data_IF_161568277897
#
_entry.id   IF_161568277897
#
_cell.length_a   1.000
_cell.length_b   1.000
_cell.length_c   1.000
_cell.angle_alpha   90.00
_cell.angle_beta   90.00
_cell.angle_gamma   90.00
#
_symmetry.space_group_name_H-M   'P 1'
#
loop_
_entity.id
_entity.type
_entity.pdbx_description
1 polymer ?
#
# COMPACT_ATOMS: atom_id res chain seq x y z
N UNK A 1 -3.16 30.44 -9.26
CA UNK A 1 -1.35 30.57 -9.24
C UNK A 1 -1.24 28.96 -9.48
N UNK A 2 -0.22 29.12 -10.69
CA UNK A 2 -0.62 27.44 -11.30
C UNK A 2 1.10 26.94 -10.63
N UNK A 3 0.80 26.05 -9.70
CA UNK A 3 1.49 25.22 -9.71
C UNK A 3 2.52 24.35 -9.89
N UNK A 4 2.84 24.83 -11.19
CA UNK A 4 3.86 23.97 -12.11
C UNK A 4 5.04 23.73 -11.02
N UNK A 5 6.00 22.17 -11.27
CA UNK A 5 6.88 21.57 -10.46
C UNK A 5 8.03 22.00 -11.76
N UNK A 6 8.73 22.97 -11.33
CA UNK A 6 9.89 23.62 -12.34
C UNK A 6 11.24 22.93 -12.33
N UNK A 7 11.43 22.13 -10.91
CA UNK A 7 12.26 21.06 -11.07
C UNK A 7 11.95 20.20 -9.76
N UNK A 8 12.03 18.77 -10.48
CA UNK A 8 11.83 17.77 -9.50
C UNK A 8 12.55 17.29 -8.34
N UNK A 9 13.96 17.50 -8.97
CA UNK A 9 15.18 17.14 -8.10
C UNK A 9 14.78 17.93 -6.80
N UNK A 10 15.07 19.14 -6.55
CA UNK A 10 14.84 20.03 -5.99
C UNK A 10 13.64 19.97 -5.44
N UNK A 11 12.62 19.53 -5.97
CA UNK A 11 11.22 19.06 -5.33
C UNK A 11 11.79 17.88 -4.42
N UNK A 12 12.03 17.04 -4.16
CA UNK A 12 12.61 15.30 -4.10
C UNK A 12 13.73 16.00 -2.69
N UNK A 13 14.59 16.96 -2.76
CA UNK A 13 15.52 16.78 -1.86
C UNK A 13 14.49 18.08 -0.84
N UNK A 14 13.63 18.92 -1.10
CA UNK A 14 12.95 19.31 -0.27
C UNK A 14 11.92 18.01 0.61
N UNK A 15 11.65 17.39 -0.22
CA UNK A 15 10.42 16.32 0.78
C UNK A 15 11.04 15.63 1.80
N UNK A 16 12.55 14.87 1.20
CA UNK A 16 13.48 14.02 2.50
C UNK A 16 13.60 15.27 3.49
N UNK A 17 13.79 16.51 2.90
CA UNK A 17 14.72 17.61 4.15
C UNK A 17 13.43 17.56 5.05
N UNK A 18 12.46 18.06 4.74
CA UNK A 18 11.17 18.36 5.60
C UNK A 18 10.79 17.29 6.12
N UNK A 19 10.40 15.97 5.76
CA UNK A 19 9.95 15.22 6.45
C UNK A 19 11.45 14.18 7.33
N UNK A 20 12.68 14.17 7.17
CA UNK A 20 13.66 13.87 8.08
C UNK A 20 13.67 15.32 9.13
N UNK A 21 13.35 16.45 9.14
CA UNK A 21 13.75 17.31 9.96
C UNK A 21 12.24 17.63 11.20
N UNK A 22 11.23 17.69 10.24
CA UNK A 22 9.53 17.94 10.73
C UNK A 22 8.67 16.80 10.76
N UNK A 23 9.22 15.63 10.56
CA UNK A 23 8.33 14.23 10.22
C UNK A 23 7.16 14.54 9.35
N UNK A 24 6.76 15.73 8.93
CA UNK A 24 5.78 16.35 7.75
C UNK A 24 6.13 17.21 6.65
N UNK A 25 5.71 16.78 5.48
CA UNK A 25 5.53 18.37 4.91
C UNK A 25 4.69 19.36 5.17
N UNK A 26 5.60 20.54 4.80
CA UNK A 26 4.73 22.23 4.70
C UNK A 26 3.01 21.64 3.69
N UNK A 27 1.91 22.47 3.88
CA UNK A 27 0.93 22.72 3.19
C UNK A 27 1.19 22.69 1.74
N UNK A 28 2.33 23.41 1.86
CA UNK A 28 2.17 23.83 0.30
C UNK A 28 3.00 22.54 -1.06
N UNK A 29 4.13 22.09 0.31
CA UNK A 29 4.69 21.28 -0.69
C UNK A 29 3.96 19.94 -0.73
N UNK A 30 2.76 19.72 0.63
CA UNK A 30 2.28 18.63 0.01
C UNK A 30 0.63 18.48 -0.67
N UNK A 31 0.49 19.78 -1.52
CA UNK A 31 0.21 20.01 -2.31
C UNK A 31 0.41 19.62 -4.07
N UNK A 32 1.63 20.52 -3.41
CA UNK A 32 2.37 19.86 -4.57
C UNK A 32 2.86 18.45 -5.03
N UNK A 33 3.06 17.39 -3.59
CA UNK A 33 2.87 15.65 -3.69
C UNK A 33 1.57 15.35 -4.59
N UNK A 34 0.41 15.90 -3.61
CA UNK A 34 -0.67 15.59 -4.18
C UNK A 34 -0.64 15.45 -5.84
N UNK A 35 -0.16 16.57 -6.47
CA UNK A 35 -0.89 17.20 -7.97
C UNK A 35 0.03 15.57 -8.80
N UNK A 36 1.67 15.76 -7.99
CA UNK A 36 3.12 14.69 -8.68
C UNK A 36 1.93 13.01 -8.60
N UNK A 37 1.14 12.98 -7.54
CA UNK A 37 0.88 11.50 -8.04
C UNK A 37 -0.36 11.14 -8.42
N UNK A 38 -0.59 12.07 -9.70
CA UNK A 38 -1.60 11.83 -10.72
C UNK A 38 -0.46 12.39 -12.48
N UNK A 39 1.23 12.60 -12.28
CA UNK A 39 1.89 12.93 -13.09
C UNK A 39 2.69 11.61 -13.44
N UNK A 40 3.74 10.94 -14.48
CA UNK A 40 4.34 10.42 -15.11
C UNK A 40 5.56 10.01 -13.48
N UNK A 41 5.57 11.66 -13.68
CA UNK A 41 7.01 12.03 -12.84
C UNK A 41 6.80 11.06 -11.63
N UNK A 42 5.57 11.04 -11.00
CA UNK A 42 5.38 9.92 -9.54
C UNK A 42 6.69 8.73 -9.45
N UNK A 43 6.93 8.09 -11.18
CA UNK A 43 7.89 7.16 -11.42
C UNK A 43 9.16 6.69 -10.29
N UNK A 44 9.46 8.61 -10.50
CA UNK A 44 10.74 8.87 -9.86
C UNK A 44 10.67 8.32 -8.28
N UNK A 45 9.45 8.41 -7.94
CA UNK A 45 8.80 8.32 -6.45
C UNK A 45 9.50 6.50 -5.96
N UNK A 46 9.63 5.73 -7.16
CA UNK A 46 9.53 4.19 -6.74
C UNK A 46 11.10 4.30 -7.00
N UNK A 47 11.89 4.84 -7.12
CA UNK A 47 13.38 4.81 -7.60
C UNK A 47 14.10 5.04 -6.34
N UNK A 48 13.16 5.85 -5.34
CA UNK A 48 13.81 6.49 -3.56
C UNK A 48 13.99 4.85 -3.47
N UNK A 49 14.90 4.69 -2.45
CA UNK A 49 14.97 4.34 -0.88
C UNK A 49 14.01 5.43 0.02
N UNK A 50 12.89 5.11 0.29
CA UNK A 50 11.82 5.40 1.18
C UNK A 50 11.96 4.78 2.06
N UNK A 51 12.09 5.98 3.18
CA UNK A 51 12.12 5.65 4.67
C UNK A 51 10.13 5.50 4.87
N UNK A 52 10.48 4.86 6.00
CA UNK A 52 9.05 4.41 6.28
C UNK A 52 7.86 5.96 6.60
N UNK A 53 8.38 6.67 7.31
CA UNK A 53 7.89 8.03 7.33
C UNK A 53 7.82 8.66 5.78
N UNK A 54 8.88 8.56 5.24
CA UNK A 54 8.78 9.37 3.77
C UNK A 54 7.35 8.42 2.59
N UNK A 55 7.53 7.22 3.17
CA UNK A 55 6.41 5.90 2.35
C UNK A 55 4.81 6.83 3.00
N UNK A 56 5.01 6.99 4.59
CA UNK A 56 3.55 7.44 5.11
C UNK A 56 3.33 8.94 4.31
N UNK A 57 4.27 9.27 4.31
CA UNK A 57 3.54 10.78 3.96
C UNK A 57 3.40 10.74 2.29
N UNK A 58 3.89 9.96 1.19
CA UNK A 58 3.54 9.57 -0.05
C UNK A 58 2.54 8.98 -0.41
N UNK A 59 1.73 8.03 1.18
CA UNK A 59 0.66 7.27 0.99
C UNK A 59 -0.43 8.36 1.31
N UNK A 60 -0.25 9.06 2.09
CA UNK A 60 -1.60 9.98 2.63
C UNK A 60 -1.50 11.24 1.26
N UNK A 61 -0.84 11.47 0.37
CA UNK A 61 -0.57 12.05 -0.84
C UNK A 61 -1.95 11.14 -1.74
N UNK A 62 -1.39 9.97 -1.88
CA UNK A 62 -2.30 9.24 -2.28
C UNK A 62 -3.94 9.15 -2.48
N UNK A 63 -4.15 9.24 -1.00
CA UNK A 63 -5.53 8.99 -0.37
C UNK A 63 -5.97 10.38 -0.22
N UNK A 64 -5.56 12.16 -0.36
CA UNK A 64 -5.66 12.63 -0.85
C UNK A 64 -5.99 13.14 -2.47
N UNK A 65 -5.29 12.81 -2.91
CA UNK A 65 -5.28 13.00 -4.76
C UNK A 65 -6.95 12.54 -4.98
N UNK A 66 -8.09 13.43 -5.60
CA UNK A 66 -8.75 13.57 -6.35
C UNK A 66 -8.96 12.05 -7.72
N UNK A 67 -9.73 11.22 -8.06
CA UNK A 67 -9.65 10.38 -9.03
C UNK A 67 -8.22 9.71 -9.99
N UNK A 68 -8.31 9.34 -9.00
CA UNK A 68 -7.05 8.52 -8.18
C UNK A 68 -7.07 7.11 -9.70
N UNK A 69 -6.29 6.53 -10.44
CA UNK A 69 -5.85 5.10 -11.09
C UNK A 69 -5.52 4.76 -10.57
N UNK A 70 -6.00 3.95 -9.24
CA UNK A 70 -4.82 2.85 -8.72
C UNK A 70 -4.47 1.48 -9.35
N UNK A 71 -5.18 1.61 -10.41
CA UNK A 71 -4.24 0.43 -10.98
C UNK A 71 -2.96 0.48 -11.46
N UNK A 72 -3.12 1.52 -12.45
CA UNK A 72 -1.57 2.47 -13.09
C UNK A 72 -0.59 2.25 -12.40
N UNK A 73 -1.10 2.42 -10.96
CA UNK A 73 0.13 2.86 -9.88
C UNK A 73 0.78 1.57 -8.98
N UNK A 74 -0.58 0.24 -8.72
CA UNK A 74 0.13 -0.77 -8.24
C UNK A 74 1.11 -1.53 -8.90
N UNK A 75 1.45 -2.20 -9.67
CA UNK A 75 2.40 -1.89 -10.52
C UNK A 75 4.04 -1.57 -10.13
N UNK A 76 3.58 0.05 -10.04
CA UNK A 76 4.81 0.27 -9.36
C UNK A 76 5.40 0.20 -8.09
N UNK A 77 4.68 -0.35 -6.77
CA UNK A 77 5.22 -0.58 -5.73
C UNK A 77 5.06 -1.58 -5.45
N UNK A 78 5.26 -2.93 -6.06
CA UNK A 78 5.13 -4.30 -6.00
C UNK A 78 6.56 -4.54 -5.57
N UNK A 79 7.73 -3.98 -5.51
CA UNK A 79 9.08 -4.45 -4.84
C UNK A 79 8.58 -5.14 -3.33
N UNK A 80 8.98 -6.06 -3.14
CA UNK A 80 8.87 -6.57 -1.73
C UNK A 80 9.77 -5.75 -0.53
N UNK A 81 9.23 -4.66 -0.19
CA UNK A 81 9.25 -3.22 1.08
C UNK A 81 8.33 -3.17 1.94
N UNK A 82 8.17 -2.68 3.34
CA UNK A 82 7.55 -2.48 4.17
C UNK A 82 7.00 -1.23 3.57
N UNK A 83 8.12 -1.18 3.24
CA UNK A 83 7.57 1.06 2.61
C UNK A 83 6.53 0.87 1.76
N UNK A 84 6.54 -0.35 0.91
CA UNK A 84 5.45 -0.04 -0.59
C UNK A 84 4.52 -0.63 -0.60
N UNK A 85 4.46 -2.04 0.77
CA UNK A 85 2.97 -2.40 1.29
C UNK A 85 2.34 -1.24 2.18
N UNK A 86 3.08 -0.61 2.93
CA UNK A 86 2.30 0.58 3.43
C UNK A 86 2.21 1.62 2.37
N UNK A 87 2.72 2.08 1.49
CA UNK A 87 1.65 2.33 0.33
C UNK A 87 0.67 2.02 -0.28
N UNK A 88 0.87 0.84 -0.68
CA UNK A 88 -0.32 -0.07 -1.67
C UNK A 88 -1.54 -0.11 -0.47
N UNK A 89 -1.21 -0.49 0.88
CA UNK A 89 -2.36 -0.22 1.81
C UNK A 89 -2.99 0.91 1.59
N UNK A 90 -2.54 2.36 1.91
CA UNK A 90 -2.62 3.66 1.56
C UNK A 90 -4.04 4.07 0.00
N UNK A 91 -3.81 3.34 -0.92
CA UNK A 91 -4.26 2.82 -2.30
C UNK A 91 -5.59 2.53 -2.17
N UNK A 92 -4.96 1.24 -1.91
CA UNK A 92 -6.03 0.53 -1.34
C UNK A 92 -7.35 0.85 -0.39
N UNK A 93 -7.14 1.58 0.09
CA UNK A 93 -7.89 2.74 1.09
C UNK A 93 -8.66 3.59 0.91
N UNK A 94 -8.70 3.80 -0.47
CA UNK A 94 -9.34 5.00 -1.35
C UNK A 94 -10.57 3.99 -2.02
N UNK A 95 -10.59 2.80 -2.43
CA UNK A 95 -11.75 2.17 -2.78
C UNK A 95 -12.55 2.63 -3.70
N UNK A 96 -11.28 2.44 -4.59
CA UNK A 96 -11.22 3.71 -6.41
C UNK A 96 -11.61 1.86 -7.13
N UNK A 97 -12.91 2.23 -7.79
CA UNK A 97 -13.51 1.42 -8.83
C UNK A 97 -12.15 0.63 -10.01
N UNK A 98 -11.93 -0.08 -9.36
CA UNK A 98 -10.86 -1.59 -10.14
C UNK A 98 -11.30 -2.37 -11.14
N UNK A 99 -11.16 -2.75 -12.19
CA UNK A 99 -11.35 -3.93 -12.89
C UNK A 99 -10.20 -5.30 -12.77
N UNK A 100 -9.13 -4.77 -12.77
CA UNK A 100 -8.38 -6.42 -11.77
C UNK A 100 -7.05 -5.79 -10.74
N UNK A 101 -7.62 -6.67 -9.29
CA UNK A 101 -6.26 -6.91 -8.69
C UNK A 101 -5.94 -8.16 -8.21
N UNK A 102 -5.82 -8.86 -9.02
CA UNK A 102 -5.22 -9.96 -8.55
C UNK A 102 -3.98 -10.40 -8.76
N UNK A 103 -3.05 -9.30 -9.29
CA UNK A 103 -1.31 -9.15 -9.40
C UNK A 103 -1.14 -9.33 -7.80
N UNK A 104 -2.14 -8.74 -6.59
CA UNK A 104 -1.69 -8.26 -5.05
C UNK A 104 -1.89 -9.70 -4.57
N UNK A 105 -2.29 -10.78 -5.16
CA UNK A 105 -1.86 -12.25 -4.45
C UNK A 105 -1.18 -12.56 -4.45
N UNK A 106 -0.26 -12.61 -5.35
CA UNK A 106 0.85 -12.96 -6.17
C UNK A 106 2.02 -12.60 -5.28
N UNK A 107 1.84 -11.10 -5.05
CA UNK A 107 2.50 -10.36 -4.39
C UNK A 107 2.44 -10.56 -2.56
N UNK A 108 1.16 -10.64 -1.85
CA UNK A 108 1.22 -10.81 -0.63
C UNK A 108 1.32 -12.48 -0.33
N UNK A 109 1.07 -13.40 -1.14
CA UNK A 109 1.53 -14.57 -0.78
C UNK A 109 2.82 -14.83 -0.40
N UNK A 110 3.42 -15.05 -0.86
CA UNK A 110 5.57 -14.96 -0.52
C UNK A 110 5.26 -14.41 0.55
N UNK A 111 5.12 -12.55 1.04
CA UNK A 111 5.67 -11.91 1.86
C UNK A 111 4.60 -12.01 2.78
N UNK A 112 4.03 -12.63 2.96
CA UNK A 112 2.84 -12.85 4.97
C UNK A 112 3.06 -13.24 5.36
N UNK A 113 4.16 -14.75 5.05
CA UNK A 113 4.58 -15.57 5.93
C UNK A 113 6.07 -14.88 6.59
N UNK A 114 6.52 -13.85 6.50
CA UNK A 114 7.46 -12.79 7.02
C UNK A 114 6.55 -12.42 8.90
N UNK A 115 5.26 -12.40 8.56
CA UNK A 115 4.41 -11.73 9.68
C UNK A 115 4.73 -10.52 9.76
N UNK A 116 4.83 -9.60 8.90
CA UNK A 116 5.17 -8.41 8.96
C UNK A 116 4.00 -7.30 8.83
N UNK A 117 3.41 -6.87 10.02
CA UNK A 117 2.38 -5.86 9.96
C UNK A 117 2.08 -5.15 8.64
N UNK A 118 3.19 -4.64 8.04
CA UNK A 118 3.21 -4.17 6.76
C UNK A 118 2.23 -4.59 5.53
N UNK A 119 2.51 -5.93 5.49
CA UNK A 119 2.10 -7.01 4.63
C UNK A 119 0.59 -7.46 5.16
N UNK A 120 0.15 -7.98 6.01
CA UNK A 120 -1.10 -8.38 7.00
C UNK A 120 -1.68 -7.13 7.08
N UNK A 121 -1.11 -6.04 6.94
CA UNK A 121 -2.38 -4.73 6.95
C UNK A 121 -2.89 -4.43 5.66
N UNK A 122 -1.80 -4.76 4.79
CA UNK A 122 -2.22 -4.44 3.30
C UNK A 122 -3.17 -5.92 2.81
N UNK A 123 -2.69 -6.94 3.26
CA UNK A 123 -3.94 -8.30 2.67
C UNK A 123 -5.08 -8.12 3.66
N UNK A 124 -5.04 -7.40 4.81
CA UNK A 124 -6.20 -7.21 5.40
C UNK A 124 -7.19 -5.70 4.98
N UNK A 125 -6.58 -4.72 4.47
CA UNK A 125 -6.91 -3.96 3.56
C UNK A 125 -7.50 -4.30 1.73
N UNK A 126 -6.88 -5.29 1.37
CA UNK A 126 -7.06 -6.25 0.11
C UNK A 126 -8.77 -6.38 0.43
N UNK A 127 -8.73 -7.72 1.28
CA UNK A 127 -9.73 -8.30 1.83
C UNK A 127 -10.88 -7.27 2.09
N UNK A 128 -11.38 -6.66 2.57
CA UNK A 128 -11.80 -5.82 3.08
C UNK A 128 -12.28 -5.05 1.96
N UNK A 129 -11.90 -4.43 1.33
CA UNK A 129 -11.95 -3.19 0.07
C UNK A 129 -12.31 -3.64 -1.57
N UNK A 130 -11.78 -5.42 -1.70
CA UNK A 130 -11.49 -5.81 -2.98
C UNK A 130 -11.99 -7.41 -2.98
N UNK A 131 -12.69 -7.67 -1.76
CA UNK A 131 -12.63 -9.12 -1.94
C UNK A 131 -12.35 -10.27 -2.90
N UNK A 132 -13.66 -9.45 -4.47
CA UNK A 132 -13.85 -10.36 -5.56
C UNK A 132 -12.46 -10.69 -6.05
N UNK A 133 -11.37 -10.03 -5.88
CA UNK A 133 -10.20 -10.26 -6.53
C UNK A 133 -9.62 -11.36 -5.51
N UNK A 134 -9.52 -11.73 -4.69
CA UNK A 134 -9.08 -12.83 -3.52
C UNK A 134 -8.57 -13.81 -4.40
N UNK A 135 -7.66 -14.83 -4.44
CA UNK A 135 -7.63 -16.23 -5.15
C UNK A 135 -7.60 -17.72 -3.64
N UNK A 136 -8.49 -18.42 -4.10
CA UNK A 136 -8.17 -19.44 -3.28
C UNK A 136 -6.82 -19.84 -2.76
N UNK A 137 -5.68 -19.66 -3.56
CA UNK A 137 -4.29 -19.54 -2.88
C UNK A 137 -3.65 -18.95 -1.85
N UNK A 138 -4.51 -17.65 -2.08
CA UNK A 138 -4.63 -16.59 -1.27
C UNK A 138 -5.01 -17.36 0.00
N UNK A 139 -6.00 -17.91 0.57
CA UNK A 139 -7.12 -18.10 1.40
C UNK A 139 -6.08 -19.43 1.81
N UNK A 140 -5.73 -20.27 1.54
CA UNK A 140 -4.73 -21.36 1.95
C UNK A 140 -3.79 -20.71 2.58
N UNK A 141 -2.79 -19.40 1.79
CA UNK A 141 -1.65 -19.00 2.98
C UNK A 141 -2.33 -18.44 3.75
N UNK A 142 -3.50 -17.78 3.85
CA UNK A 142 -3.74 -17.09 4.99
C UNK A 142 -4.32 -18.14 6.07
N UNK A 143 -4.45 -19.18 5.98
CA UNK A 143 -4.79 -20.50 6.87
C UNK A 143 -3.60 -20.91 7.46
N UNK A 144 -2.36 -21.28 6.69
CA UNK A 144 -1.42 -20.98 7.44
C UNK A 144 -0.57 -20.37 8.28
N UNK A 145 -0.87 -18.78 8.00
CA UNK A 145 0.13 -18.02 8.84
C UNK A 145 -1.03 -17.62 10.28
N UNK A 146 -0.36 -18.41 11.11
CA UNK A 146 -1.18 -17.76 12.66
C UNK A 146 -0.30 -17.05 12.98
N UNK A 147 -1.38 -15.70 12.72
CA UNK A 147 -1.55 -14.31 13.50
C UNK A 147 -3.08 -13.75 13.57
N UNK A 148 -3.64 -13.34 14.52
CA UNK A 148 -4.54 -12.20 14.92
C UNK A 148 -5.08 -11.51 13.46
N UNK A 149 -4.30 -10.85 12.77
CA UNK A 149 -5.13 -10.70 11.44
C UNK A 149 -5.14 -11.26 10.58
N UNK A 150 -4.54 -12.86 10.44
CA UNK A 150 -5.17 -13.56 9.42
C UNK A 150 -6.35 -14.04 9.66
N UNK A 151 -6.71 -14.26 10.98
CA UNK A 151 -7.98 -14.44 11.87
C UNK A 151 -8.76 -13.74 11.39
N UNK A 152 -8.83 -12.50 11.75
CA UNK A 152 -9.32 -11.70 11.12
C UNK A 152 -9.49 -11.43 9.45
N UNK A 153 -8.67 -12.20 8.73
CA UNK A 153 -9.17 -12.09 7.47
C UNK A 153 -10.15 -13.28 6.96
N UNK A 154 -10.03 -14.45 7.63
CA UNK A 154 -10.63 -15.59 7.49
C UNK A 154 -12.08 -15.16 7.50
N UNK A 155 -12.08 -14.31 9.02
CA UNK A 155 -13.55 -14.07 9.37
C UNK A 155 -14.20 -12.85 8.78
N UNK A 156 -13.63 -12.18 8.17
CA UNK A 156 -14.13 -11.79 7.04
C UNK A 156 -14.40 -12.39 5.45
N UNK A 157 -13.92 -13.16 5.46
CA UNK A 157 -14.40 -14.02 4.38
C UNK A 157 -15.28 -14.91 4.33
N UNK A 158 -15.62 -15.28 5.68
CA UNK A 158 -16.52 -16.37 6.55
C UNK A 158 -16.17 -17.61 6.00
N UNK A 159 -14.49 -17.92 6.66
CA UNK A 159 -14.05 -19.46 6.08
C UNK A 159 -14.19 -19.94 7.53
N UNK A 160 -14.94 -20.96 8.00
CA UNK A 160 -14.27 -21.53 9.33
C UNK A 160 -13.04 -22.13 9.45
N UNK A 161 -12.37 -22.54 9.96
CA UNK A 161 -11.10 -23.25 9.82
C UNK A 161 -11.30 -24.30 11.04
N UNK A 162 -10.96 -25.31 10.73
CA UNK A 162 -11.59 -26.68 11.30
C UNK A 162 -9.76 -26.88 12.32
N UNK A 163 -9.85 -26.08 13.83
CA UNK A 163 -8.64 -26.92 14.36
C UNK A 163 -8.54 -28.07 14.62
N UNK A 164 -7.77 -28.98 14.01
CA UNK A 164 -7.41 -30.38 14.14
C UNK A 164 -6.90 -30.08 15.99
N UNK A 165 -7.58 -30.83 16.81
CA UNK A 165 -7.23 -30.47 17.85
C UNK A 165 -6.02 -31.63 18.01
N UNK A 166 -4.77 -31.10 18.10
CA UNK A 166 -3.79 -32.41 19.06
C UNK A 166 -3.87 -32.54 19.95
N UNK A 167 -4.60 -33.34 20.31
CA UNK A 167 -4.45 -34.57 21.58
C UNK A 167 -3.22 -34.61 21.65
N UNK A 168 -2.30 -34.15 23.10
CA UNK A 168 -1.25 -34.54 23.46
C UNK A 168 -1.00 -35.80 24.58
#
# INVERSE_FOLDING_TARGET
>A
MSNKIEDLDSFIQTFRNEIKRKKKLSPINFDKLILLTKSPLIQKFITLDLTMKEANVLGRAFMKAKNLKIEELIGLFLKPTKQNALILTCLLCKKCKVNDLRILNDFLIPNMRSKSLAYLNLALVFVRNYKQFVSDEFIEEIKQVNHPVCDEILDLLEIEVEKEMVEA
#
